data_IF_309094967730
#
_entry.id   IF_309094967730
#
_cell.length_a   1.000
_cell.length_b   1.000
_cell.length_c   1.000
_cell.angle_alpha   90.00
_cell.angle_beta   90.00
_cell.angle_gamma   90.00
#
_symmetry.space_group_name_H-M   'P 1'
#
loop_
_entity.id
_entity.type
_entity.pdbx_description
1 polymer ?
#
# COMPACT_ATOMS: atom_id res chain seq x y z
N UNK A 1 20.37 9.92 -5.11
CA UNK A 1 19.39 9.94 -4.10
C UNK A 1 19.38 11.74 -4.18
N UNK A 2 17.72 11.67 -4.96
CA UNK A 2 17.17 13.30 -4.73
C UNK A 2 17.08 13.50 -3.24
N UNK A 3 17.61 14.45 -2.93
CA UNK A 3 17.72 15.08 -1.96
C UNK A 3 16.64 16.04 -1.64
N UNK A 4 15.43 15.97 -0.77
CA UNK A 4 14.52 17.09 -0.87
C UNK A 4 14.87 17.94 0.37
N UNK A 5 14.54 18.99 0.31
CA UNK A 5 14.56 19.92 2.04
C UNK A 5 12.88 19.69 2.35
N UNK A 6 12.90 19.89 3.69
CA UNK A 6 11.95 20.20 4.49
C UNK A 6 10.43 20.66 3.69
N UNK A 7 11.20 21.92 2.98
CA UNK A 7 10.31 22.87 2.08
C UNK A 7 9.69 22.62 1.33
N UNK A 8 10.56 21.94 0.23
CA UNK A 8 10.45 21.41 -1.02
C UNK A 8 9.47 20.09 -0.78
N UNK A 9 9.64 19.20 0.38
CA UNK A 9 8.28 18.51 0.80
C UNK A 9 7.11 18.72 0.97
N UNK A 10 6.99 19.70 2.05
CA UNK A 10 5.89 20.29 2.84
C UNK A 10 4.86 20.97 0.96
N UNK A 11 5.83 21.42 0.07
CA UNK A 11 4.69 21.86 -1.07
C UNK A 11 4.15 21.07 -1.84
N UNK A 12 4.46 19.19 -1.49
CA UNK A 12 3.48 18.17 -1.91
C UNK A 12 2.53 18.15 -1.00
N UNK A 13 2.11 18.47 0.01
CA UNK A 13 0.98 18.19 0.98
C UNK A 13 -0.47 18.41 0.57
N UNK A 14 -1.19 17.68 0.88
CA UNK A 14 -2.42 17.25 0.26
C UNK A 14 -2.50 17.01 -1.23
N UNK A 15 -1.53 16.92 -2.54
CA UNK A 15 -1.25 16.52 -3.47
C UNK A 15 -1.33 14.91 -3.17
N UNK A 16 -2.11 14.06 -5.10
CA UNK A 16 -2.46 12.59 -4.95
C UNK A 16 -1.42 12.44 -5.62
N UNK A 17 -1.36 10.72 -5.58
CA UNK A 17 -0.74 10.03 -5.97
C UNK A 17 -1.86 8.90 -6.50
N UNK A 18 -1.72 8.59 -8.06
CA UNK A 18 -2.41 8.01 -8.98
C UNK A 18 -2.16 6.77 -8.54
N UNK A 19 -2.84 5.76 -8.64
CA UNK A 19 -2.98 3.81 -7.87
C UNK A 19 -1.88 3.48 -9.15
N UNK A 20 -1.13 2.57 -8.70
CA UNK A 20 -0.68 1.77 -9.65
C UNK A 20 -1.58 0.53 -9.40
N UNK A 21 -1.87 0.22 -11.20
CA UNK A 21 -3.35 -0.87 -11.03
C UNK A 21 -2.78 -1.48 -12.38
N UNK A 22 -3.12 -2.47 -12.23
CA UNK A 22 -2.85 -3.88 -13.30
C UNK A 22 -4.38 -2.77 -14.68
N UNK A 23 -3.82 -2.84 -16.08
CA UNK A 23 -4.83 -2.57 -16.79
C UNK A 23 -6.01 -3.67 -16.93
N UNK A 24 -7.09 -3.67 -17.36
CA UNK A 24 -7.80 -4.99 -16.97
C UNK A 24 -8.05 -5.79 -18.04
N UNK A 25 -7.41 -4.78 -19.35
CA UNK A 25 -7.63 -5.60 -20.86
C UNK A 25 -6.52 -6.44 -20.80
N UNK A 26 -5.37 -6.31 -20.11
CA UNK A 26 -3.71 -7.30 -20.15
C UNK A 26 -3.83 -8.03 -18.98
N UNK A 27 -4.03 -7.75 -17.88
CA UNK A 27 -3.88 -8.38 -16.71
C UNK A 27 -4.58 -8.14 -15.89
N UNK A 28 -5.44 -9.07 -14.55
CA UNK A 28 -6.08 -9.43 -13.69
C UNK A 28 -5.30 -8.71 -12.24
N UNK A 29 -5.99 -7.62 -11.86
CA UNK A 29 -5.89 -7.40 -10.68
C UNK A 29 -5.63 -8.77 -9.48
N UNK A 30 -4.75 -9.11 -8.68
CA UNK A 30 -4.68 -10.50 -8.11
C UNK A 30 -4.42 -10.22 -6.59
N UNK A 31 -3.54 -9.51 -6.45
CA UNK A 31 -3.32 -8.66 -5.00
C UNK A 31 -3.28 -7.19 -5.25
N UNK A 32 -3.99 -6.61 -4.25
CA UNK A 32 -3.85 -5.05 -4.01
C UNK A 32 -3.38 -4.96 -2.58
N UNK A 33 -2.63 -3.81 -3.00
CA UNK A 33 -2.09 -3.55 -0.98
C UNK A 33 -2.27 -2.28 -1.39
N UNK A 34 -2.93 -1.76 -0.14
CA UNK A 34 -3.37 -0.65 0.50
C UNK A 34 -2.90 -0.25 1.54
N UNK A 35 -2.11 1.11 1.40
CA UNK A 35 -1.52 1.89 2.57
C UNK A 35 -2.31 2.78 2.54
N UNK A 36 -2.20 3.27 3.92
CA UNK A 36 -2.80 4.52 5.07
C UNK A 36 -3.18 5.41 3.73
N UNK A 37 -1.94 6.46 3.24
CA UNK A 37 -2.03 7.38 2.53
C UNK A 37 -0.80 7.55 2.28
N UNK A 38 -0.37 8.35 1.01
CA UNK A 38 0.89 8.97 0.60
C UNK A 38 1.59 9.75 1.08
N UNK A 39 2.46 9.67 1.98
CA UNK A 39 3.86 10.43 2.23
C UNK A 39 4.14 11.22 1.61
N UNK A 40 4.83 12.50 1.84
CA UNK A 40 5.03 13.77 1.20
C UNK A 40 6.28 13.38 0.06
N UNK A 41 7.26 12.40 0.51
CA UNK A 41 8.21 12.09 -0.34
C UNK A 41 7.68 10.77 -1.62
N UNK A 42 6.21 10.60 -1.27
CA UNK A 42 5.80 9.57 -1.96
C UNK A 42 5.17 10.59 -3.15
N UNK A 43 4.61 12.03 -2.54
CA UNK A 43 3.97 12.48 -4.06
C UNK A 43 4.83 13.49 -4.33
N UNK A 44 5.94 13.65 -3.93
CA UNK A 44 7.29 14.42 -4.47
C UNK A 44 7.60 13.22 -5.85
N UNK A 45 7.89 12.11 -5.59
CA UNK A 45 8.18 11.18 -6.56
C UNK A 45 7.31 10.32 -7.74
N UNK A 46 5.80 10.92 -6.79
CA UNK A 46 4.67 10.18 -7.77
C UNK A 46 4.81 8.64 -7.51
N UNK A 47 5.32 7.88 -6.86
CA UNK A 47 5.94 6.46 -6.78
C UNK A 47 5.57 6.09 -5.13
N UNK A 48 4.70 4.92 -4.96
CA UNK A 48 4.07 4.99 -3.75
C UNK A 48 5.04 3.83 -2.70
N UNK A 49 5.49 4.18 -1.25
CA UNK A 49 5.88 3.83 -0.48
C UNK A 49 7.63 4.43 -0.63
N UNK A 50 8.11 5.78 -1.34
CA UNK A 50 9.00 5.90 -1.96
C UNK A 50 10.02 6.48 -0.88
N UNK A 51 9.46 6.39 0.62
CA UNK A 51 10.20 7.30 1.30
C UNK A 51 11.51 6.41 1.95
N UNK A 52 13.09 6.83 1.89
CA UNK A 52 14.07 5.78 1.34
C UNK A 52 14.17 4.98 2.94
N UNK A 53 13.47 5.23 3.65
CA UNK A 53 13.69 4.33 4.91
C UNK A 53 11.98 3.55 5.23
N UNK A 54 11.04 3.59 4.22
CA UNK A 54 10.62 2.54 3.58
C UNK A 54 11.02 1.39 3.31
N UNK A 55 10.14 0.15 4.27
CA UNK A 55 10.54 -1.25 4.18
C UNK A 55 9.88 -1.95 3.28
N UNK A 56 8.80 -1.79 2.11
CA UNK A 56 7.93 -2.32 1.74
C UNK A 56 8.73 -2.74 0.75
N UNK A 57 9.43 -2.12 -0.34
CA UNK A 57 9.88 -3.19 -1.88
C UNK A 57 11.08 -4.56 -0.87
N UNK A 58 11.66 -3.55 -0.03
CA UNK A 58 12.80 -4.67 0.49
C UNK A 58 12.41 -5.71 1.15
N UNK A 59 11.08 -5.46 1.97
CA UNK A 59 9.78 -6.75 2.17
C UNK A 59 9.72 -7.92 1.56
N UNK A 60 9.03 -6.98 0.16
CA UNK A 60 8.59 -7.70 -1.06
C UNK A 60 9.49 -8.72 -1.74
N UNK A 61 10.82 -8.25 -1.62
CA UNK A 61 11.91 -8.99 -2.31
C UNK A 61 12.41 -10.11 -1.53
N UNK A 62 12.72 -9.51 -0.12
CA UNK A 62 12.56 -11.19 0.83
C UNK A 62 11.25 -12.30 0.60
N UNK A 63 10.18 -11.14 0.46
CA UNK A 63 9.49 -12.47 0.14
C UNK A 63 9.09 -13.40 -0.87
N UNK A 64 10.13 -13.21 -1.81
CA UNK A 64 10.37 -13.93 -3.18
C UNK A 64 8.91 -12.65 -4.44
N UNK A 65 8.05 -12.07 -3.91
CA UNK A 65 7.06 -11.22 -3.89
C UNK A 65 7.45 -10.56 -5.54
N UNK A 66 8.66 -10.33 -4.88
CA UNK A 66 9.35 -9.27 -6.52
C UNK A 66 11.00 -10.28 -7.28
N UNK A 67 11.52 -10.52 -8.24
CA UNK A 67 12.51 -10.86 -8.57
C UNK A 67 12.94 -10.29 -8.31
N UNK A 68 13.52 -8.73 -7.81
CA UNK A 68 14.48 -7.29 -8.70
C UNK A 68 14.36 -6.56 -7.13
N UNK A 69 15.19 -6.00 -7.01
CA UNK A 69 14.90 -4.99 -5.76
C UNK A 69 14.79 -3.70 -6.65
N UNK A 70 13.93 -3.08 -6.32
CA UNK A 70 13.22 -1.65 -6.54
C UNK A 70 13.86 -0.45 -5.47
N UNK A 71 14.60 0.38 -5.98
CA UNK A 71 14.67 1.88 -5.28
C UNK A 71 13.76 2.70 -5.73
N UNK A 72 12.50 3.08 -4.82
CA UNK A 72 11.64 4.13 -5.04
C UNK A 72 11.63 5.16 -5.11
N UNK A 73 13.29 5.80 -4.07
CA UNK A 73 13.50 6.98 -3.25
C UNK A 73 13.55 7.95 -4.46
N UNK A 74 13.71 8.39 -6.08
CA UNK A 74 13.98 8.91 -7.08
C UNK A 74 12.88 8.57 -8.06
N UNK A 75 12.00 7.86 -7.66
CA UNK A 75 10.77 7.86 -8.65
C UNK A 75 10.88 6.26 -8.91
N UNK A 76 9.94 5.08 -9.29
CA UNK A 76 9.91 4.18 -9.81
C UNK A 76 10.40 4.04 -11.11
N UNK A 77 11.12 3.09 -11.93
CA UNK A 77 10.94 3.07 -13.53
C UNK A 77 9.80 2.80 -14.49
N UNK A 78 9.25 2.89 -15.02
CA UNK A 78 8.52 2.38 -16.21
C UNK A 78 8.48 0.72 -15.60
N UNK A 79 9.40 -0.03 -16.41
CA UNK A 79 9.82 -1.18 -16.54
C UNK A 79 9.21 -2.06 -15.12
N UNK A 80 9.64 -1.30 -14.04
CA UNK A 80 9.36 -1.68 -12.69
C UNK A 80 7.68 -1.48 -12.28
N UNK A 81 6.83 -0.92 -12.61
CA UNK A 81 5.63 -0.67 -12.94
C UNK A 81 4.74 -1.99 -13.56
N UNK A 82 6.15 -1.81 -14.81
CA UNK A 82 5.16 -2.95 -15.29
C UNK A 82 5.34 -4.44 -15.21
N UNK A 83 6.04 -4.96 -14.51
CA UNK A 83 6.40 -5.66 -13.83
C UNK A 83 5.84 -6.25 -13.02
N UNK A 84 5.01 -5.27 -11.78
CA UNK A 84 4.34 -5.01 -10.84
C UNK A 84 2.50 -5.54 -11.62
N UNK A 85 2.45 -4.66 -12.63
CA UNK A 85 1.49 -5.26 -13.57
C UNK A 85 0.73 -6.46 -14.00
N UNK A 86 1.93 -6.74 -14.62
CA UNK A 86 2.08 -7.88 -15.13
C UNK A 86 2.31 -8.91 -13.69
N UNK A 87 2.13 -9.10 -12.71
CA UNK A 87 2.02 -10.00 -11.96
C UNK A 87 0.90 -10.01 -11.06
N UNK A 88 -0.18 -8.82 -11.79
CA UNK A 88 -1.17 -8.83 -11.56
C UNK A 88 -1.52 -8.03 -9.52
N UNK A 89 0.19 -7.77 -9.67
CA UNK A 89 0.12 -6.45 -8.44
C UNK A 89 -0.15 -5.38 -8.64
N UNK A 90 -1.41 -4.78 -7.53
CA UNK A 90 -1.87 -3.13 -7.57
C UNK A 90 -1.46 -2.84 -6.35
N UNK A 91 -1.56 -1.09 -6.23
CA UNK A 91 -0.84 -0.65 -4.97
C UNK A 91 -2.00 0.82 -5.12
N UNK A 92 -2.88 0.95 -4.09
CA UNK A 92 -3.53 2.61 -3.70
C UNK A 92 -3.04 2.44 -2.29
N UNK A 93 -4.32 3.43 -1.82
CA UNK A 93 -4.37 4.15 -0.31
C UNK A 93 -5.64 4.05 0.25
N UNK A 94 -5.76 4.07 1.41
CA UNK A 94 -6.86 4.79 1.94
C UNK A 94 -7.53 5.72 1.43
N UNK A 95 -6.85 6.59 1.85
CA UNK A 95 -6.75 8.08 1.39
C UNK A 95 -5.77 8.43 1.04
N UNK A 96 -6.09 9.42 -0.21
CA UNK A 96 -5.57 9.90 -1.75
C UNK A 96 -4.73 11.06 -1.30
N UNK A 97 -4.98 11.88 -0.36
CA UNK A 97 -3.94 13.12 -0.30
C UNK A 97 -2.86 13.01 0.55
N UNK A 98 -1.66 13.59 0.68
CA UNK A 98 -0.27 13.27 0.80
C UNK A 98 -0.29 13.88 2.08
N UNK A 99 0.16 13.84 3.16
CA UNK A 99 0.74 14.26 4.38
C UNK A 99 2.13 13.60 5.22
N UNK A 100 2.17 14.75 5.90
CA UNK A 100 3.69 15.06 6.42
C UNK A 100 3.50 13.23 7.23
N UNK A 101 2.52 12.71 7.98
CA UNK A 101 2.30 12.07 8.84
C UNK A 101 1.25 11.63 8.78
N UNK A 102 0.71 9.93 9.04
CA UNK A 102 -0.87 9.66 9.17
C UNK A 102 -1.51 9.40 10.41
N UNK A 103 -1.43 10.50 11.31
CA UNK A 103 -1.71 10.76 12.55
C UNK A 103 -2.81 12.41 12.18
N UNK A 104 -1.99 12.37 11.10
CA UNK A 104 -2.85 13.94 10.62
C UNK A 104 -4.29 13.96 9.91
N UNK A 105 -4.61 12.80 9.74
CA UNK A 105 -5.79 11.91 8.94
C UNK A 105 -6.60 11.74 9.92
N UNK A 106 -8.02 13.18 9.79
CA UNK A 106 -8.96 12.54 10.52
C UNK A 106 -10.05 11.09 10.65
N UNK A 107 -10.93 10.53 11.40
CA UNK A 107 -11.71 9.68 11.47
C UNK A 107 -12.54 9.56 10.45
N UNK A 108 -13.26 10.83 9.73
CA UNK A 108 -14.14 11.01 8.84
C UNK A 108 -13.47 10.68 8.06
N UNK A 109 -12.56 11.04 7.73
CA UNK A 109 -11.46 10.67 6.28
C UNK A 109 -11.33 9.55 5.92
N UNK A 110 -11.00 8.63 7.02
CA UNK A 110 -10.42 7.59 6.96
C UNK A 110 -11.68 6.84 6.57
N UNK A 111 -13.02 7.29 6.90
CA UNK A 111 -13.78 6.26 6.93
C UNK A 111 -14.29 6.31 5.71
N UNK A 112 -14.62 7.49 5.08
CA UNK A 112 -14.90 7.87 3.78
C UNK A 112 -13.72 7.44 2.52
N UNK A 113 -13.01 7.00 2.62
CA UNK A 113 -11.89 6.55 1.98
C UNK A 113 -11.82 4.84 2.15
N UNK A 114 -12.10 4.21 3.45
CA UNK A 114 -12.60 3.08 3.63
C UNK A 114 -13.48 2.68 2.81
N UNK A 115 -14.82 3.90 2.56
CA UNK A 115 -15.85 3.11 1.52
C UNK A 115 -15.57 3.41 0.00
N UNK A 116 -14.85 4.43 -0.05
CA UNK A 116 -13.91 4.53 -1.78
C UNK A 116 -13.23 3.59 -2.06
N UNK A 117 -12.50 2.84 -1.04
CA UNK A 117 -11.45 1.52 -1.49
C UNK A 117 -12.75 0.69 -1.72
N UNK A 118 -13.74 0.19 -0.83
CA UNK A 118 -14.53 -0.87 -1.19
C UNK A 118 -15.20 -0.79 -2.51
N UNK A 119 -15.30 0.66 -3.33
CA UNK A 119 -16.05 1.03 -4.44
C UNK A 119 -15.11 0.37 -5.27
N UNK A 120 -13.70 0.89 -5.09
CA UNK A 120 -12.34 0.22 -6.23
C UNK A 120 -12.44 -1.09 -6.09
N UNK A 121 -12.56 -1.95 -4.63
CA UNK A 121 -12.29 -3.32 -5.06
C UNK A 121 -13.38 -4.34 -5.58
N UNK A 122 -15.21 -3.17 -5.86
CA UNK A 122 -15.92 -3.91 -6.48
C UNK A 122 -15.58 -3.53 -7.93
N UNK A 123 -14.92 -2.53 -7.93
CA UNK A 123 -14.74 -2.22 -9.64
C UNK A 123 -14.11 -3.64 -9.87
N UNK A 124 -13.10 -3.20 -9.40
CA UNK A 124 -11.37 -3.82 -9.86
C UNK A 124 -11.30 -5.74 -9.77
N UNK A 125 -12.34 -5.80 -8.82
CA UNK A 125 -12.24 -7.53 -8.25
C UNK A 125 -10.91 -8.16 -7.80
N UNK A 126 -10.33 -7.18 -7.21
CA UNK A 126 -9.01 -8.08 -6.88
C UNK A 126 -9.32 -9.66 -6.20
N UNK A 127 -8.27 -10.47 -6.13
CA UNK A 127 -8.68 -11.48 -5.35
C UNK A 127 -8.30 -11.51 -3.80
N UNK A 128 -7.21 -10.60 -3.64
CA UNK A 128 -7.18 -10.29 -2.31
C UNK A 128 -6.51 -8.87 -2.23
N UNK A 129 -6.82 -8.58 -0.84
CA UNK A 129 -6.71 -7.23 -0.82
C UNK A 129 -6.00 -7.42 1.24
N UNK A 130 -4.55 -6.55 0.89
CA UNK A 130 -3.93 -6.29 1.94
C UNK A 130 -3.54 -4.79 2.12
N UNK A 131 -4.52 -4.48 3.67
CA UNK A 131 -4.42 -3.32 4.01
C UNK A 131 -2.88 -3.53 5.03
N UNK A 132 -2.37 -2.13 4.91
CA UNK A 132 -0.97 -1.96 6.00
C UNK A 132 -0.76 -1.02 6.97
N UNK A 133 -1.53 -1.87 8.05
CA UNK A 133 -2.00 -1.30 8.93
C UNK A 133 -3.11 -1.19 9.51
N UNK A 134 -3.15 -1.77 11.12
CA UNK A 134 -3.97 -2.49 11.67
C UNK A 134 -5.20 -0.87 12.58
N UNK A 135 -4.03 0.31 12.54
CA UNK A 135 -4.81 1.00 13.29
C UNK A 135 -6.06 1.89 12.19
N UNK A 136 -5.18 2.15 11.22
CA UNK A 136 -6.43 2.99 10.01
C UNK A 136 -7.12 1.84 9.72
N UNK A 137 -6.80 0.77 9.72
CA UNK A 137 -7.88 -0.39 9.20
C UNK A 137 -9.23 -0.42 10.22
N UNK A 138 -9.20 -0.40 11.14
CA UNK A 138 -9.97 0.08 12.01
C UNK A 138 -10.14 1.09 12.39
N UNK A 139 -9.98 2.05 12.04
CA UNK A 139 -10.84 3.23 12.23
C UNK A 139 -11.62 3.22 10.70
N UNK A 140 -10.67 2.98 9.24
CA UNK A 140 -11.82 2.92 8.27
C UNK A 140 -12.91 2.44 8.03
N UNK A 141 -12.76 1.10 9.07
CA UNK A 141 -14.09 0.12 8.33
C UNK A 141 -14.61 -0.27 9.71
N UNK A 142 -14.40 0.28 10.75
CA UNK A 142 -15.66 0.24 11.95
C UNK A 142 -14.77 -1.25 12.76
N UNK A 143 -13.82 -1.62 12.77
CA UNK A 143 -14.01 -2.98 13.35
C UNK A 143 -12.54 -2.74 14.61
N UNK A 144 -12.83 -1.84 15.95
CA UNK A 144 -11.99 -1.42 16.76
C UNK A 144 -11.03 -2.62 17.39
N UNK A 145 -11.88 -3.99 17.08
CA UNK A 145 -11.29 -5.07 17.87
C UNK A 145 -10.36 -6.31 16.62
N UNK A 146 -10.44 -5.73 15.67
CA UNK A 146 -9.90 -6.15 14.64
C UNK A 146 -7.97 -6.86 14.86
N UNK A 147 -7.68 -7.77 14.77
CA UNK A 147 -6.80 -8.53 14.69
C UNK A 147 -5.56 -8.42 13.22
N UNK A 148 -4.22 -8.43 13.58
CA UNK A 148 -3.56 -8.59 12.08
C UNK A 148 -4.00 -9.89 11.48
N UNK A 149 -3.19 -10.12 10.07
CA UNK A 149 -3.81 -11.00 9.66
C UNK A 149 -4.93 -11.54 8.35
N UNK A 150 -5.53 -12.35 8.11
CA UNK A 150 -6.82 -12.79 7.34
C UNK A 150 -7.89 -12.68 8.29
N UNK A 151 -8.65 -11.56 7.28
CA UNK A 151 -10.12 -11.02 8.03
C UNK A 151 -11.14 -12.02 7.77
N UNK A 152 -12.07 -12.17 8.61
CA UNK A 152 -13.56 -13.30 8.84
C UNK A 152 -14.47 -12.62 7.69
N UNK A 153 -13.95 -10.76 7.53
CA UNK A 153 -15.22 -10.86 6.26
C UNK A 153 -14.76 -10.22 5.17
N UNK A 154 -15.04 -10.53 3.81
CA UNK A 154 -14.24 -10.12 2.67
C UNK A 154 -14.68 -8.90 3.08
N UNK A 155 -13.58 -8.07 1.51
CA UNK A 155 -14.15 -6.43 1.22
C UNK A 155 -15.13 -6.58 -0.09
N UNK A 156 -15.82 -6.60 -0.74
CA UNK A 156 -16.63 -6.33 -1.56
C UNK A 156 -16.12 -7.85 -2.18
N UNK A 157 -15.99 -9.27 -1.87
CA UNK A 157 -15.97 -10.17 -2.37
C UNK A 157 -14.32 -10.58 -2.31
N UNK A 158 -13.16 -9.65 -2.49
CA UNK A 158 -12.05 -9.98 -2.26
C UNK A 158 -11.78 -10.43 -0.93
N UNK A 159 -11.15 -11.87 -1.43
CA UNK A 159 -10.51 -11.98 0.42
C UNK A 159 -9.42 -10.89 0.90
N UNK A 160 -9.77 -9.95 2.37
CA UNK A 160 -9.00 -9.41 3.09
C UNK A 160 -8.14 -9.84 4.34
N UNK A 161 -7.16 -9.13 3.94
CA UNK A 161 -6.06 -8.84 5.11
C UNK A 161 -5.76 -7.83 5.75
N UNK A 162 -4.77 -7.90 7.28
CA UNK A 162 -4.30 -6.74 7.52
C UNK A 162 -3.19 -7.16 7.93
N UNK A 163 -2.35 -6.22 7.62
CA UNK A 163 -1.06 -6.78 7.42
C UNK A 163 -0.22 -5.59 8.44
N UNK A 164 0.72 -5.35 8.62
CA UNK A 164 1.87 -4.61 9.36
C UNK A 164 2.54 -3.06 8.22
N UNK A 165 2.23 -2.24 8.95
CA UNK A 165 2.82 -0.93 7.97
C UNK A 165 4.06 -0.90 7.84
N UNK A 166 4.87 -0.97 6.77
CA UNK A 166 6.15 -0.89 6.56
C UNK A 166 7.03 0.43 6.94
N UNK A 167 6.23 1.66 7.23
CA UNK A 167 6.99 2.66 7.59
C UNK A 167 7.95 2.49 8.80
N UNK A 168 9.22 3.58 8.35
CA UNK A 168 10.24 3.32 9.01
C UNK A 168 10.24 3.61 10.59
N UNK A 169 8.65 4.51 10.73
CA UNK A 169 8.65 5.01 11.64
C UNK A 169 8.22 3.75 12.84
N UNK A 170 7.70 2.83 11.96
CA UNK A 170 7.27 1.41 12.84
C UNK A 170 8.76 0.60 13.77
N UNK A 171 8.58 0.94 14.80
CA UNK A 171 9.61 0.10 15.67
C UNK A 171 9.80 -1.24 15.89
N UNK A 172 8.56 -1.60 15.82
CA UNK A 172 7.75 -3.16 16.11
C UNK A 172 8.27 -4.26 14.83
N UNK A 173 8.46 -3.48 13.30
CA UNK A 173 8.74 -5.02 12.23
C UNK A 173 10.06 -4.29 11.92
N UNK A 174 10.83 -5.23 11.03
CA UNK A 174 11.64 -4.89 10.62
C UNK A 174 11.34 -6.11 8.99
N UNK A 175 12.37 -6.31 8.21
CA UNK A 175 11.98 -6.91 6.76
C UNK A 175 11.67 -7.86 7.10
N UNK A 176 12.36 -8.98 7.93
CA UNK A 176 11.83 -10.10 7.77
C UNK A 176 10.51 -10.50 8.12
N UNK A 177 10.17 -9.87 9.32
CA UNK A 177 8.84 -9.87 9.84
C UNK A 177 7.86 -9.53 9.26
N UNK A 178 8.16 -7.93 8.07
CA UNK A 178 7.29 -7.68 7.04
C UNK A 178 6.98 -8.44 5.99
N UNK A 179 7.84 -9.59 5.44
CA UNK A 179 8.01 -9.95 4.56
C UNK A 179 7.52 -11.34 4.89
N UNK A 180 7.79 -11.90 5.91
CA UNK A 180 7.20 -13.27 6.64
C UNK A 180 5.17 -12.41 6.71
N UNK A 181 4.92 -11.30 6.66
CA UNK A 181 3.24 -11.25 7.08
C UNK A 181 3.26 -10.64 5.56
N UNK A 182 3.68 -10.37 4.85
CA UNK A 182 3.32 -10.56 3.26
C UNK A 182 3.27 -11.13 2.36
N UNK A 183 3.82 -12.30 2.96
CA UNK A 183 3.76 -13.83 1.85
C UNK A 183 2.79 -14.73 2.41
N UNK A 184 1.77 -14.49 3.36
CA UNK A 184 0.83 -15.13 3.04
C UNK A 184 -0.65 -14.52 2.42
N UNK A 185 -0.49 -13.46 2.36
CA UNK A 185 -1.76 -12.54 1.76
C UNK A 185 -1.49 -12.47 -0.09
N UNK A 186 -0.15 -13.03 -0.27
CA UNK A 186 0.27 -13.06 -1.22
C UNK A 186 0.40 -14.53 -1.62
N UNK A 187 0.20 -15.67 -1.27
CA UNK A 187 0.06 -17.20 -1.48
C UNK A 187 -1.32 -17.03 -1.83
N UNK A 188 -1.91 -16.75 -0.87
CA UNK A 188 -3.90 -16.55 -1.18
C UNK A 188 -3.92 -16.09 -2.34
N UNK A 189 -3.17 -14.97 -2.57
CA UNK A 189 -3.38 -14.31 -4.89
C UNK A 189 -3.04 -15.29 -5.44
N UNK A 190 -1.60 -16.15 -4.67
CA UNK A 190 -1.41 -16.99 -6.25
C UNK A 190 -0.45 -16.23 -7.03
N UNK A 191 0.68 -15.21 -6.51
CA UNK A 191 1.46 -14.10 -6.41
C UNK A 191 2.63 -14.69 -6.05
N UNK A 192 2.59 -15.32 -5.50
CA UNK A 192 4.18 -15.88 -4.81
C UNK A 192 3.64 -17.57 -4.86
#
# INVERSE_FOLDING_TARGET
>A
MPRFTRAELESFRDAEVPDLLPDPAQHDLRLLFVGINPGLWTAATQTHFAHPVNRFYPALLQAGILEHPVDPSAGMTDEDRDRLRARGIGITNIVRRATARADELGRAELREGGEALARLVAERTPKVVAVLGITAYRSAFGHPKAVPGRQPEPLAGAELWVVPNPSGLNAHENVASLAEAYAAPARAAGVL
#
